data_IF_997721871995
#
_entry.id   IF_997721871995
#
_cell.length_a   1.000
_cell.length_b   1.000
_cell.length_c   1.000
_cell.angle_alpha   90.00
_cell.angle_beta   90.00
_cell.angle_gamma   90.00
#
_symmetry.space_group_name_H-M   'P 1'
#
loop_
_entity.id
_entity.type
_entity.pdbx_description
1 polymer ?
#
# COMPACT_ATOMS: atom_id res chain seq x y z
N UNK A 1 -7.72 12.70 -1.63
CA UNK A 1 -8.00 11.69 0.05
C UNK A 1 -6.30 10.56 -0.64
N UNK A 2 -6.10 10.42 0.71
CA UNK A 2 -5.32 8.71 1.04
C UNK A 2 -6.38 7.69 1.20
N UNK A 3 -5.95 6.52 0.73
CA UNK A 3 -6.37 5.46 0.63
C UNK A 3 -5.22 4.71 1.17
N UNK A 4 -5.59 3.75 2.25
CA UNK A 4 -4.08 2.82 2.75
C UNK A 4 -4.93 1.35 2.93
N UNK A 5 -4.30 0.32 2.53
CA UNK A 5 -4.80 -0.86 2.48
C UNK A 5 -3.37 -1.84 2.91
N UNK A 6 -4.31 -2.68 3.47
CA UNK A 6 -3.61 -3.89 4.57
C UNK A 6 -4.04 -5.15 3.80
N UNK A 7 -4.47 -4.94 2.69
CA UNK A 7 -4.72 -6.31 2.35
C UNK A 7 -5.57 -7.52 2.93
N UNK A 8 -5.80 -8.70 2.91
CA UNK A 8 -6.47 -9.69 3.33
C UNK A 8 -5.74 -10.58 4.38
N UNK A 9 -4.34 -9.89 4.87
CA UNK A 9 -4.03 -11.37 5.47
C UNK A 9 -4.45 -11.73 6.85
N UNK A 10 -4.26 -12.69 7.25
CA UNK A 10 -4.73 -12.88 8.56
C UNK A 10 -4.36 -11.96 9.91
N UNK A 11 -2.85 -11.32 9.90
CA UNK A 11 -2.20 -10.95 10.69
C UNK A 11 -2.28 -9.52 10.19
N UNK A 12 -2.67 -9.00 11.82
CA UNK A 12 -3.15 -7.29 11.24
C UNK A 12 -1.89 -6.88 10.66
N UNK A 13 -1.61 -5.04 10.71
CA UNK A 13 -0.62 -4.33 10.07
C UNK A 13 -0.59 -3.24 11.60
N UNK A 14 -0.62 -3.43 12.38
CA UNK A 14 -0.97 -2.14 13.45
C UNK A 14 0.34 -0.83 13.70
N UNK A 15 1.35 -1.32 13.12
CA UNK A 15 1.99 -0.58 12.98
C UNK A 15 2.16 0.61 12.02
N UNK A 16 1.66 -0.09 10.96
CA UNK A 16 1.17 0.85 9.91
C UNK A 16 -0.28 1.70 9.76
N UNK A 17 -1.25 0.71 10.47
CA UNK A 17 -2.93 1.54 10.79
C UNK A 17 -2.17 2.60 11.98
N UNK A 18 -1.34 2.83 12.97
CA UNK A 18 -0.84 3.25 14.09
C UNK A 18 -0.53 4.60 13.88
N UNK A 19 0.15 4.57 12.82
CA UNK A 19 1.23 5.47 12.17
C UNK A 19 -0.04 6.22 10.83
N UNK A 20 -0.52 5.97 10.00
CA UNK A 20 -1.45 6.72 9.29
C UNK A 20 -2.74 7.05 10.17
N UNK A 21 -3.23 6.56 11.20
CA UNK A 21 -3.92 7.40 12.14
C UNK A 21 -3.18 8.74 12.50
N UNK A 22 -2.32 8.34 13.28
CA UNK A 22 -1.40 9.64 13.91
C UNK A 22 -1.51 10.72 12.82
N UNK A 23 -1.04 10.58 11.79
CA UNK A 23 -0.75 11.24 10.33
C UNK A 23 -2.37 12.01 9.88
N UNK A 24 -3.24 11.14 10.12
CA UNK A 24 -4.70 11.71 9.76
C UNK A 24 -5.00 12.43 10.72
N UNK A 25 -4.78 12.50 11.80
CA UNK A 25 -4.85 13.24 13.27
C UNK A 25 -4.20 15.21 12.69
N UNK A 26 -3.53 15.12 12.19
CA UNK A 26 -2.93 16.07 11.59
C UNK A 26 -2.70 16.89 10.26
N UNK A 27 -3.31 16.62 9.39
CA UNK A 27 -3.11 16.60 8.24
C UNK A 27 -4.88 16.73 7.83
N UNK A 28 -5.09 18.06 7.02
CA UNK A 28 -6.50 18.09 6.30
C UNK A 28 -6.98 16.99 5.27
N UNK A 29 -5.91 16.40 4.90
CA UNK A 29 -6.71 15.65 3.74
C UNK A 29 -7.59 13.98 4.37
N UNK A 30 -8.54 14.14 3.60
CA UNK A 30 -9.15 12.78 3.96
C UNK A 30 -8.07 11.58 4.27
N UNK A 31 -8.37 10.43 4.70
CA UNK A 31 -7.78 9.45 4.86
C UNK A 31 -9.00 8.36 4.90
N UNK A 32 -8.81 7.61 4.19
CA UNK A 32 -9.66 5.87 4.33
C UNK A 32 -8.82 4.84 4.50
N UNK A 33 -9.22 4.05 5.42
CA UNK A 33 -8.32 2.87 5.02
C UNK A 33 -9.13 1.07 5.64
N UNK A 34 -8.29 0.81 4.75
CA UNK A 34 -8.85 -0.65 4.90
C UNK A 34 -7.74 -1.67 5.84
N UNK A 35 -8.60 -1.82 7.35
CA UNK A 35 -7.32 -2.42 7.99
C UNK A 35 -7.56 -4.14 8.28
N UNK A 36 -8.43 -4.57 7.27
CA UNK A 36 -8.33 -6.27 7.26
C UNK A 36 -7.98 -6.81 8.86
N UNK A 37 -7.51 -7.46 9.31
CA UNK A 37 -7.35 -8.23 10.39
C UNK A 37 -6.84 -7.22 11.72
N UNK A 38 -6.29 -5.98 11.54
CA UNK A 38 -5.88 -5.09 12.59
C UNK A 38 -6.67 -4.99 13.61
N UNK A 39 -6.26 -5.32 15.04
CA UNK A 39 -7.27 -4.98 16.03
C UNK A 39 -7.00 -3.23 16.40
N UNK A 40 -6.08 -2.94 16.29
CA UNK A 40 -6.44 -1.55 16.21
C UNK A 40 -7.46 -0.59 15.46
N UNK A 41 -8.03 0.24 16.12
CA UNK A 41 -9.39 0.90 15.44
C UNK A 41 -8.90 2.46 14.84
N UNK A 42 -8.89 3.01 13.67
CA UNK A 42 -8.57 4.07 13.76
C UNK A 42 -9.56 5.50 13.85
N UNK A 43 -9.30 6.52 14.94
CA UNK A 43 -10.20 7.24 15.58
C UNK A 43 -10.29 8.82 14.98
N UNK A 44 -8.95 8.96 14.04
CA UNK A 44 -8.74 10.13 12.63
C UNK A 44 -9.21 10.09 11.05
N UNK A 45 -9.72 8.79 11.03
CA UNK A 45 -9.71 8.39 9.77
C UNK A 45 -11.17 6.95 9.54
N UNK A 46 -11.77 7.32 8.54
CA UNK A 46 -13.14 5.95 8.54
C UNK A 46 -12.21 5.23 7.99
N UNK A 47 -12.65 3.74 8.43
CA UNK A 47 -12.22 2.39 8.14
C UNK A 47 -13.09 1.70 7.93
N UNK A 48 -12.38 0.41 7.63
CA UNK A 48 -13.51 -0.38 7.24
C UNK A 48 -12.58 -1.91 7.21
N UNK A 49 -13.31 -2.83 7.66
CA UNK A 49 -12.23 -4.15 7.86
C UNK A 49 -12.08 -4.54 5.92
N UNK A 50 -12.92 -4.80 5.51
CA UNK A 50 -12.86 -5.30 3.89
C UNK A 50 -13.74 -5.18 3.59
N UNK A 51 -14.00 -4.97 1.88
CA UNK A 51 -14.72 -4.58 1.42
C UNK A 51 -14.91 -5.79 0.02
N UNK A 52 -16.06 -6.01 -0.09
CA UNK A 52 -16.68 -7.30 -1.15
C UNK A 52 -16.32 -6.94 -2.31
N UNK A 53 -16.85 -5.74 -2.81
CA UNK A 53 -16.72 -5.29 -4.19
C UNK A 53 -15.65 -4.69 -4.55
N UNK A 54 -15.04 -5.60 -5.94
CA UNK A 54 -13.53 -5.56 -6.34
C UNK A 54 -13.64 -4.23 -6.78
N UNK A 55 -15.29 -3.97 -7.54
CA UNK A 55 -15.14 -2.17 -8.20
C UNK A 55 -15.33 -1.31 -7.00
N UNK A 56 -15.50 -1.43 -5.77
CA UNK A 56 -15.21 -0.14 -5.28
C UNK A 56 -13.65 -0.28 -4.91
N UNK A 57 -13.30 -1.07 -4.31
CA UNK A 57 -11.43 -1.11 -4.61
C UNK A 57 -11.05 -0.11 -5.49
N UNK A 58 -11.36 -0.61 -6.76
CA UNK A 58 -11.38 0.21 -7.78
C UNK A 58 -10.85 1.49 -7.39
N UNK A 59 -12.54 1.95 -7.14
CA UNK A 59 -12.84 3.25 -7.00
C UNK A 59 -12.02 4.28 -5.93
N UNK A 60 -11.65 3.05 -4.94
CA UNK A 60 -11.00 3.82 -4.24
C UNK A 60 -9.62 4.00 -4.97
N UNK A 61 -9.00 3.31 -5.26
CA UNK A 61 -7.43 3.11 -5.87
C UNK A 61 -7.85 4.31 -7.00
N UNK A 62 -8.71 4.52 -7.67
CA UNK A 62 -8.57 5.17 -8.64
C UNK A 62 -8.60 7.35 -8.10
N UNK A 63 -9.88 6.92 -7.13
CA UNK A 63 -10.08 8.97 -6.55
C UNK A 63 -8.52 9.02 -5.63
N UNK A 64 -8.19 8.24 -5.51
CA UNK A 64 -7.15 8.79 -4.26
C UNK A 64 -5.72 9.40 -4.89
N UNK A 65 -5.55 10.51 -4.24
CA UNK A 65 -4.17 10.96 -4.81
C UNK A 65 -2.88 10.21 -4.45
N UNK A 66 -3.01 9.57 -3.63
CA UNK A 66 -2.11 8.37 -3.04
C UNK A 66 -2.22 7.02 -2.58
N UNK A 67 -1.80 6.24 -2.79
CA UNK A 67 -2.41 4.62 -2.13
C UNK A 67 -1.05 4.44 -1.14
N UNK A 68 -1.56 4.34 0.13
CA UNK A 68 -0.42 3.69 1.11
C UNK A 68 -0.63 2.01 1.34
N UNK A 69 0.59 0.98 0.82
CA UNK A 69 -0.37 -0.28 0.64
C UNK A 69 1.17 -0.90 1.68
N UNK A 70 0.80 -2.21 2.06
CA UNK A 70 1.30 -3.11 2.39
C UNK A 70 1.93 -3.56 1.26
N UNK A 71 2.99 -4.27 1.57
CA UNK A 71 3.98 -5.18 -0.02
C UNK A 71 3.45 -6.23 -0.23
N UNK A 72 1.90 -6.29 -0.91
CA UNK A 72 1.05 -7.17 -1.14
C UNK A 72 0.97 -6.88 -2.69
N UNK A 73 1.48 -7.75 -3.86
CA UNK A 73 1.49 -7.85 -5.12
C UNK A 73 0.38 -7.28 -5.76
N UNK A 74 -0.81 -7.75 -5.12
CA UNK A 74 -2.33 -7.40 -5.72
C UNK A 74 -2.59 -6.31 -5.25
N UNK A 75 -2.66 -5.79 -4.27
CA UNK A 75 -2.71 -4.17 -3.76
C UNK A 75 -1.88 -3.27 -4.74
N UNK A 76 -0.49 -3.61 -4.84
CA UNK A 76 0.01 -2.33 -5.36
C UNK A 76 -0.33 -2.89 -7.07
N UNK A 77 -0.62 -3.60 -7.37
CA UNK A 77 -0.93 -4.10 -9.47
C UNK A 77 -2.26 -3.03 -9.50
N UNK A 78 -3.27 -3.22 -8.47
CA UNK A 78 -4.78 -2.58 -8.71
C UNK A 78 -4.31 -0.72 -8.22
N UNK A 79 -3.69 -0.22 -7.57
CA UNK A 79 -3.31 1.35 -7.67
C UNK A 79 -2.36 1.66 -8.95
N UNK A 80 -1.45 0.49 -9.12
CA UNK A 80 -0.93 1.16 -10.67
C UNK A 80 -1.63 0.87 -11.77
N UNK A 81 -2.66 -0.34 -11.64
CA UNK A 81 -3.75 -0.34 -12.55
C UNK A 81 -4.58 1.03 -12.69
N UNK A 82 -5.01 1.44 -11.90
CA UNK A 82 -5.63 2.83 -11.69
C UNK A 82 -4.73 3.91 -11.91
N UNK A 83 -3.56 4.03 -12.14
CA UNK A 83 -2.83 5.22 -12.40
C UNK A 83 -2.83 5.86 -11.20
N UNK A 84 -2.55 5.41 -10.08
CA UNK A 84 -2.42 6.06 -9.00
C UNK A 84 -1.03 5.83 -8.03
N UNK A 85 -0.38 6.79 -8.21
CA UNK A 85 1.45 6.26 -7.19
C UNK A 85 0.52 5.51 -5.83
N UNK A 86 1.87 4.97 -5.89
CA UNK A 86 1.84 4.45 -4.36
C UNK A 86 3.18 4.07 -3.43
N UNK A 87 2.93 4.37 -2.08
CA UNK A 87 3.82 4.42 -0.95
C UNK A 87 3.27 2.64 -0.30
N UNK A 88 4.56 2.16 -0.54
CA UNK A 88 5.03 0.13 -0.21
C UNK A 88 5.40 0.29 1.45
N UNK A 89 4.32 -0.09 2.05
CA UNK A 89 5.45 -0.63 3.63
C UNK A 89 5.55 -2.04 3.33
N UNK A 90 6.44 -2.46 3.52
CA UNK A 90 6.63 -4.17 3.75
C UNK A 90 6.56 -4.55 5.29
N UNK A 91 5.52 -5.41 5.34
CA UNK A 91 5.47 -6.21 6.37
C UNK A 91 6.76 -7.03 6.87
N UNK A 92 7.08 -6.89 8.40
CA UNK A 92 8.32 -8.13 8.57
C UNK A 92 8.15 -8.57 9.97
N UNK A 93 8.79 -9.69 9.71
CA UNK A 93 9.09 -11.05 10.17
C UNK A 93 9.36 -10.53 11.64
N UNK A 94 10.10 -9.56 11.90
CA UNK A 94 10.85 -9.56 13.06
C UNK A 94 9.23 -8.48 13.92
N UNK A 95 8.59 -8.04 13.39
CA UNK A 95 7.08 -7.37 13.69
C UNK A 95 6.21 -8.24 14.02
N UNK A 96 6.47 -9.16 14.08
CA UNK A 96 5.32 -10.58 13.73
C UNK A 96 4.16 -9.97 13.28
N UNK A 97 4.73 -9.58 11.63
CA UNK A 97 3.72 -8.62 10.51
C UNK A 97 3.33 -10.04 9.32
N UNK A 98 3.94 -10.52 9.31
CA UNK A 98 4.30 -12.07 8.61
C UNK A 98 5.49 -13.00 9.28
N UNK A 99 5.01 -14.51 8.40
CA UNK A 99 5.12 -15.34 8.69
C UNK A 99 7.05 -15.12 8.42
N UNK A 100 7.76 -14.33 7.05
CA UNK A 100 8.63 -14.28 6.49
C UNK A 100 9.01 -12.82 5.92
N UNK A 101 10.02 -12.70 5.37
CA UNK A 101 10.21 -11.19 4.80
C UNK A 101 10.04 -11.01 2.96
N UNK A 102 9.29 -12.04 2.83
CA UNK A 102 8.69 -12.19 1.26
C UNK A 102 8.21 -10.85 0.37
N UNK A 103 7.51 -9.99 1.72
CA UNK A 103 7.15 -8.72 1.08
C UNK A 103 8.27 -7.86 1.03
N UNK A 104 9.13 -7.75 1.54
CA UNK A 104 10.70 -7.07 1.56
C UNK A 104 11.29 -7.30 -0.41
N UNK A 105 11.08 -8.52 -0.51
CA UNK A 105 11.22 -8.72 -2.03
C UNK A 105 10.26 -8.07 -3.33
N UNK A 106 9.08 -8.51 -2.52
CA UNK A 106 8.04 -7.85 -3.78
C UNK A 106 8.42 -6.12 -3.77
N UNK A 107 8.36 -5.47 -2.69
CA UNK A 107 8.64 -3.95 -2.59
C UNK A 107 10.18 -4.12 -3.53
N UNK A 108 11.22 -4.42 -3.13
CA UNK A 108 12.54 -4.20 -3.73
C UNK A 108 12.04 -4.13 -5.56
N UNK A 109 11.47 -5.23 -6.09
CA UNK A 109 11.15 -5.34 -7.27
C UNK A 109 10.45 -4.65 -7.43
N UNK A 110 9.26 -3.79 -7.51
CA UNK A 110 8.46 -2.92 -7.27
C UNK A 110 8.67 -1.74 -7.17
N UNK A 111 10.10 -1.53 -6.58
CA UNK A 111 10.93 -0.04 -6.47
C UNK A 111 11.58 0.61 -7.57
N UNK A 112 11.31 -0.32 -8.73
CA UNK A 112 11.71 0.27 -10.02
C UNK A 112 11.08 1.24 -10.92
N UNK A 113 9.57 1.07 -10.37
CA UNK A 113 8.57 2.09 -10.88
C UNK A 113 8.93 3.28 -10.31
N UNK A 114 8.98 4.16 -11.27
CA UNK A 114 9.14 5.86 -10.33
C UNK A 114 7.36 5.98 -9.72
N UNK A 115 6.39 5.25 -9.79
CA UNK A 115 5.17 5.50 -9.11
C UNK A 115 5.12 4.67 -7.65
N UNK A 116 6.29 4.08 -7.34
CA UNK A 116 6.12 3.61 -6.26
C UNK A 116 7.08 3.70 -5.22
N UNK A 117 6.83 4.00 -4.44
CA UNK A 117 8.30 4.20 -3.02
C UNK A 117 7.94 3.57 -1.84
N UNK A 118 9.44 3.06 -1.78
CA UNK A 118 9.31 2.07 -0.58
C UNK A 118 9.60 2.87 0.74
N UNK A 119 9.17 2.21 1.26
CA UNK A 119 9.26 2.90 2.83
C UNK A 119 10.06 1.87 3.88
N UNK A 120 11.08 2.07 4.46
CA UNK A 120 11.55 0.98 5.16
C UNK A 120 11.23 0.90 6.87
N UNK A 121 11.41 2.41 6.67
CA UNK A 121 11.19 2.83 8.26
C UNK A 121 10.09 3.29 8.12
N UNK A 122 9.39 3.30 9.13
CA UNK A 122 7.97 4.22 9.14
C UNK A 122 8.05 5.39 9.61
N UNK A 123 8.89 5.76 10.42
CA UNK A 123 9.36 7.14 10.67
C UNK A 123 9.06 7.96 9.54
N UNK A 124 9.57 7.73 8.62
CA UNK A 124 9.32 8.68 6.85
C UNK A 124 8.50 8.66 6.02
N UNK A 125 7.50 7.80 6.58
CA UNK A 125 6.24 7.68 6.20
C UNK A 125 5.71 9.14 5.89
N UNK A 126 5.20 10.00 6.95
CA UNK A 126 4.88 11.43 6.54
C UNK A 126 5.87 12.40 5.82
N UNK A 127 6.75 12.16 5.59
CA UNK A 127 7.67 12.80 4.75
C UNK A 127 7.22 12.55 2.84
N UNK A 128 7.10 10.75 2.74
CA UNK A 128 6.68 10.55 1.55
C UNK A 128 5.73 10.84 1.22
N UNK A 129 4.37 11.18 1.93
CA UNK A 129 3.58 11.36 1.99
C UNK A 129 3.11 12.56 1.31
N UNK A 130 4.06 13.74 1.48
CA UNK A 130 4.22 15.10 0.76
C UNK A 130 5.11 15.20 -0.24
N UNK A 131 5.69 14.10 -0.46
CA UNK A 131 6.47 13.99 -2.01
C UNK A 131 5.33 13.95 -3.11
N UNK A 132 5.85 14.51 -4.21
CA UNK A 132 5.24 14.42 -5.34
C UNK A 132 5.44 13.01 -6.06
N UNK A 133 4.99 12.14 -6.21
CA UNK A 133 5.26 10.86 -6.85
C UNK A 133 4.78 10.72 -8.51
N UNK A 134 6.22 11.09 -9.38
CA UNK A 134 5.97 11.03 -10.40
C UNK A 134 4.63 10.17 -11.82
N UNK A 135 4.45 10.52 -12.38
CA UNK A 135 3.51 9.39 -13.27
C UNK A 135 4.44 8.88 -14.05
N UNK A 136 4.85 7.42 -14.28
CA UNK A 136 5.49 7.15 -14.90
C UNK A 136 4.63 6.95 -16.81
N UNK A 137 5.58 6.38 -17.41
CA UNK A 137 5.21 6.43 -18.85
C UNK A 137 4.23 4.92 -18.54
N UNK A 138 3.20 5.07 -19.93
CA UNK A 138 2.60 3.78 -19.83
C UNK A 138 4.04 2.68 -20.35
N UNK A 139 4.80 2.49 -20.85
CA UNK A 139 5.77 1.84 -21.26
C UNK A 139 6.28 1.14 -19.91
N UNK A 140 6.68 1.73 -18.72
CA UNK A 140 7.44 1.61 -17.80
C UNK A 140 6.23 0.66 -16.93
N UNK A 141 4.86 1.19 -16.91
CA UNK A 141 3.90 0.24 -16.62
C UNK A 141 3.61 -0.76 -16.67
N UNK A 142 3.49 -0.76 -18.07
CA UNK A 142 3.41 -2.55 -19.08
C UNK A 142 4.71 -3.72 -18.18
N UNK A 143 5.63 -2.76 -18.17
CA UNK A 143 7.05 -3.57 -18.01
C UNK A 143 7.32 -4.03 -16.77
N UNK A 144 6.65 -3.08 -15.32
CA UNK A 144 6.82 -3.42 -14.06
C UNK A 144 5.50 -4.62 -13.56
N UNK A 145 4.07 -4.42 -14.49
CA UNK A 145 3.28 -5.43 -14.04
C UNK A 145 3.81 -7.07 -14.99
N UNK A 146 4.05 -7.27 -16.01
CA UNK A 146 5.16 -8.15 -16.86
C UNK A 146 6.05 -9.11 -15.49
N UNK A 147 7.25 -8.12 -15.04
CA UNK A 147 8.32 -8.50 -14.38
C UNK A 147 7.47 -8.75 -12.73
N UNK A 148 6.43 -8.72 -12.40
CA UNK A 148 5.58 -8.98 -11.64
C UNK A 148 4.88 -10.04 -10.98
N UNK A 149 4.08 -9.90 -12.91
CA UNK A 149 3.88 -11.73 -12.96
C UNK A 149 4.49 -12.59 -13.03
N UNK A 150 6.00 -12.25 -13.43
CA UNK A 150 6.70 -13.50 -13.61
C UNK A 150 7.76 -13.49 -12.22
N UNK A 151 7.72 -13.16 -11.39
CA UNK A 151 7.88 -12.99 -10.33
C UNK A 151 7.27 -13.95 -9.10
N UNK A 152 5.43 -13.86 -10.10
CA UNK A 152 4.82 -14.48 -9.01
C UNK A 152 4.66 -16.06 -9.26
N UNK A 153 5.13 -16.29 -10.81
CA UNK A 153 4.84 -17.48 -11.33
C UNK A 153 6.22 -18.03 -10.84
N UNK A 154 7.06 -17.05 -10.28
CA UNK A 154 8.68 -17.90 -10.12
C UNK A 154 8.52 -19.00 -8.54
N UNK A 155 7.37 -18.26 -8.08
CA UNK A 155 7.47 -18.58 -6.30
C UNK A 155 5.86 -19.79 -6.29
N UNK A 156 5.32 -19.75 -7.23
CA UNK A 156 4.20 -20.78 -6.94
C UNK A 156 4.50 -22.42 -7.21
#
# INVERSE_FOLDING_TARGET
MIFVTVGSHYQGFERLIRKMDDIAGRIDEKVIMQIGHTNYKPVNAKYFNFIESFEEIERLNREARIVVSHAGAGSILTALEQRTPVIVVPRLKKFNEHMDDHQLEIAEAMSEDKRVKVVDDIEYLEECLELELSSADEHNENKLVDSVKNYLSSIS
#
